data_IF_862632555550
#
_entry.id   IF_862632555550
#
_cell.length_a   1.000
_cell.length_b   1.000
_cell.length_c   1.000
_cell.angle_alpha   90.00
_cell.angle_beta   90.00
_cell.angle_gamma   90.00
#
_symmetry.space_group_name_H-M   'P 1'
#
loop_
_entity.id
_entity.type
_entity.pdbx_description
1 polymer ?
#
# COMPACT_ATOMS: atom_id res chain seq x y z
N UNK A 1 25.20 -45.32 -29.96
CA UNK A 1 24.90 -44.17 -31.67
C UNK A 1 25.83 -42.90 -31.32
N UNK A 2 26.46 -43.00 -32.07
CA UNK A 2 27.74 -41.74 -31.83
C UNK A 2 27.27 -40.44 -33.47
N UNK A 3 26.73 -39.68 -32.72
CA UNK A 3 26.54 -38.58 -33.70
C UNK A 3 27.58 -38.20 -33.84
N UNK A 4 28.27 -38.28 -35.43
CA UNK A 4 29.30 -38.06 -36.41
C UNK A 4 29.07 -36.57 -36.50
N UNK A 5 29.77 -35.70 -35.60
CA UNK A 5 29.56 -33.86 -36.35
C UNK A 5 30.39 -33.77 -38.08
N UNK A 6 29.31 -33.23 -38.77
CA UNK A 6 29.98 -33.00 -40.18
C UNK A 6 31.14 -31.74 -39.66
N UNK A 7 32.59 -32.17 -40.69
CA UNK A 7 33.37 -31.45 -40.52
C UNK A 7 33.15 -30.08 -41.34
N UNK A 8 32.96 -28.87 -40.95
CA UNK A 8 32.91 -27.69 -42.01
C UNK A 8 31.87 -26.59 -41.49
N UNK A 9 31.22 -26.98 -40.18
CA UNK A 9 30.57 -25.28 -40.01
C UNK A 9 31.43 -24.45 -39.12
N UNK A 10 31.74 -23.67 -39.75
CA UNK A 10 32.34 -22.55 -39.43
C UNK A 10 31.46 -21.43 -38.66
N UNK A 11 31.55 -22.04 -37.45
CA UNK A 11 30.56 -20.79 -36.26
C UNK A 11 31.32 -19.87 -36.75
N UNK A 12 30.63 -18.45 -37.63
CA UNK A 12 30.45 -16.88 -37.25
C UNK A 12 31.11 -16.68 -36.37
N UNK A 13 32.14 -16.20 -35.59
CA UNK A 13 31.98 -15.41 -33.95
C UNK A 13 30.55 -14.45 -34.27
N UNK A 14 29.89 -15.01 -33.44
CA UNK A 14 28.46 -14.00 -33.36
C UNK A 14 29.25 -12.88 -32.91
N UNK A 15 28.98 -11.62 -33.21
CA UNK A 15 29.26 -10.19 -32.60
C UNK A 15 27.94 -10.18 -31.82
N UNK A 16 28.83 -10.40 -30.29
CA UNK A 16 28.68 -10.57 -28.78
C UNK A 16 27.48 -9.36 -28.24
N UNK A 17 27.91 -8.52 -29.13
CA UNK A 17 27.43 -6.40 -28.68
C UNK A 17 25.79 -6.64 -29.46
N UNK A 18 25.91 -7.03 -30.71
CA UNK A 18 24.89 -7.73 -31.34
C UNK A 18 23.46 -8.40 -31.16
N UNK A 19 24.42 -9.89 -30.47
CA UNK A 19 23.24 -10.17 -29.93
C UNK A 19 22.66 -9.78 -28.79
N UNK A 20 23.03 -9.39 -27.61
CA UNK A 20 22.88 -8.36 -26.53
C UNK A 20 22.24 -7.51 -26.64
N UNK A 21 22.27 -6.89 -27.45
CA UNK A 21 21.38 -5.59 -27.69
C UNK A 21 19.98 -5.87 -28.33
N UNK A 22 19.48 -6.99 -29.48
CA UNK A 22 19.07 -7.89 -30.03
C UNK A 22 18.12 -8.19 -28.73
N UNK A 23 18.74 -9.27 -27.54
CA UNK A 23 18.26 -9.68 -26.34
C UNK A 23 17.44 -8.81 -25.42
N UNK A 24 18.40 -7.53 -25.30
CA UNK A 24 17.40 -6.40 -24.62
C UNK A 24 15.99 -5.62 -25.56
N UNK A 25 16.23 -5.96 -26.83
CA UNK A 25 15.07 -5.56 -27.54
C UNK A 25 13.80 -5.82 -27.02
N UNK A 26 13.74 -7.18 -26.59
CA UNK A 26 12.84 -8.22 -26.29
C UNK A 26 12.12 -7.83 -24.88
N UNK A 27 13.39 -7.48 -24.38
CA UNK A 27 12.65 -6.87 -22.92
C UNK A 27 12.18 -5.67 -22.89
N UNK A 28 11.19 -5.22 -23.69
CA UNK A 28 10.75 -4.29 -24.06
C UNK A 28 9.67 -3.87 -22.89
N UNK A 29 8.81 -4.34 -21.87
CA UNK A 29 8.19 -3.16 -20.64
C UNK A 29 9.56 -2.82 -19.76
N UNK A 30 10.86 -3.20 -19.64
CA UNK A 30 11.51 -2.73 -19.22
C UNK A 30 12.07 -0.93 -18.82
N UNK A 31 11.81 -1.00 -20.72
CA UNK A 31 12.04 0.68 -20.63
C UNK A 31 10.78 1.52 -20.32
N UNK A 32 9.10 1.11 -19.92
CA UNK A 32 8.70 1.66 -19.38
C UNK A 32 8.88 2.41 -18.05
N UNK A 33 8.69 3.59 -17.97
CA UNK A 33 8.87 4.75 -16.53
C UNK A 33 7.79 5.45 -16.42
N UNK A 34 7.77 6.08 -15.26
CA UNK A 34 6.89 6.61 -14.22
C UNK A 34 6.75 7.88 -15.05
N UNK A 35 5.73 8.93 -15.71
CA UNK A 35 5.76 9.89 -15.90
C UNK A 35 6.45 11.45 -14.83
N UNK A 36 7.60 11.93 -15.55
CA UNK A 36 8.54 12.49 -14.35
C UNK A 36 7.40 14.26 -13.90
N UNK A 37 7.88 14.34 -12.67
CA UNK A 37 7.04 15.57 -11.92
C UNK A 37 5.33 15.06 -12.07
N UNK A 38 4.89 13.83 -11.64
CA UNK A 38 3.52 13.50 -11.49
C UNK A 38 3.73 12.72 -9.90
N UNK A 39 2.63 12.81 -9.40
CA UNK A 39 2.08 12.29 -8.03
C UNK A 39 2.06 10.62 -7.86
N UNK A 40 3.14 10.04 -7.33
CA UNK A 40 2.29 8.46 -7.59
C UNK A 40 1.83 7.88 -6.32
N UNK A 41 0.78 6.73 -6.86
CA UNK A 41 0.66 6.25 -5.35
C UNK A 41 1.17 4.57 -6.26
N UNK A 42 1.42 4.31 -5.04
CA UNK A 42 1.83 2.08 -5.54
C UNK A 42 0.40 1.46 -4.61
N UNK A 43 -0.35 0.79 -4.91
CA UNK A 43 -1.36 0.41 -4.39
C UNK A 43 -1.13 -1.13 -4.62
N UNK A 44 -0.84 -1.65 -3.07
CA UNK A 44 -0.90 -3.20 -3.15
C UNK A 44 -2.08 -3.93 -2.34
N UNK A 45 -2.55 -5.15 -3.20
CA UNK A 45 -3.62 -5.99 -2.79
C UNK A 45 -3.27 -7.25 -2.60
N UNK A 46 -4.01 -7.57 -1.56
CA UNK A 46 -4.03 -9.23 -1.11
C UNK A 46 -4.56 -10.23 -1.85
N UNK A 47 -3.37 -10.82 -2.62
CA UNK A 47 -3.94 -12.23 -3.64
C UNK A 47 -4.76 -13.52 -2.56
N UNK A 48 -6.40 -12.96 -3.09
CA UNK A 48 -6.71 -14.59 -2.54
C UNK A 48 -7.08 -14.20 -0.81
N UNK A 49 -6.78 -13.25 -0.44
CA UNK A 49 -7.49 -13.06 1.08
C UNK A 49 -8.63 -13.14 1.42
N UNK A 50 -9.58 -12.94 0.92
CA UNK A 50 -11.13 -13.18 0.92
C UNK A 50 -11.30 -14.54 1.57
N UNK A 51 -10.42 -15.72 1.26
CA UNK A 51 -10.32 -16.92 1.47
C UNK A 51 -9.12 -17.23 2.43
N UNK A 52 -7.82 -16.81 2.39
CA UNK A 52 -7.36 -16.62 3.32
C UNK A 52 -7.91 -16.24 4.62
N UNK A 53 -8.42 -14.90 4.89
CA UNK A 53 -8.48 -14.37 6.09
C UNK A 53 -10.13 -14.88 6.51
N UNK A 54 -10.39 -15.91 5.79
CA UNK A 54 -11.91 -16.81 6.27
C UNK A 54 -11.64 -17.62 7.21
N UNK A 55 -9.92 -18.65 6.98
CA UNK A 55 -9.75 -19.43 7.52
C UNK A 55 -8.57 -19.06 8.88
N UNK A 56 -8.23 -18.22 8.89
CA UNK A 56 -7.15 -18.03 9.93
C UNK A 56 -7.25 -16.71 10.82
N UNK A 57 -8.70 -15.87 10.45
CA UNK A 57 -9.00 -14.84 11.63
C UNK A 57 -10.06 -14.74 11.56
N UNK A 58 -10.34 -14.31 12.62
CA UNK A 58 -11.89 -13.75 13.30
C UNK A 58 -12.58 -12.95 12.24
N UNK A 59 -14.17 -13.48 12.05
CA UNK A 59 -14.68 -11.95 11.11
C UNK A 59 -15.90 -11.41 11.65
N UNK A 60 -16.20 -10.24 11.32
CA UNK A 60 -15.81 -9.80 9.87
C UNK A 60 -14.82 -8.77 10.40
N UNK A 61 -13.45 -8.32 11.02
CA UNK A 61 -12.83 -7.88 11.80
C UNK A 61 -11.47 -8.53 12.49
N UNK A 62 -10.36 -8.93 12.57
CA UNK A 62 -9.70 -9.05 13.55
C UNK A 62 -8.51 -8.87 13.76
N UNK A 63 -7.51 -8.54 14.69
CA UNK A 63 -7.18 -7.49 15.52
C UNK A 63 -5.66 -7.74 15.09
N UNK A 64 -5.44 -8.97 15.05
CA UNK A 64 -3.62 -9.58 14.82
C UNK A 64 -3.75 -9.22 13.11
N UNK A 65 -4.83 -9.64 12.25
CA UNK A 65 -4.78 -9.20 11.08
C UNK A 65 -4.60 -8.05 10.60
N UNK A 66 -5.45 -7.05 11.56
CA UNK A 66 -5.15 -5.80 11.47
C UNK A 66 -3.62 -5.12 11.80
N UNK A 67 -2.84 -5.95 12.86
CA UNK A 67 -1.83 -5.20 13.23
C UNK A 67 -0.60 -5.72 12.17
N UNK A 68 -0.56 -6.99 11.23
CA UNK A 68 -0.01 -7.85 10.44
C UNK A 68 -0.15 -6.85 8.86
N UNK A 69 -1.38 -6.14 8.29
CA UNK A 69 -1.61 -4.88 7.43
C UNK A 69 -0.97 -3.42 7.84
N UNK A 70 -0.62 -3.55 9.25
CA UNK A 70 -0.27 -2.28 9.42
C UNK A 70 1.56 -2.29 9.33
N UNK A 71 1.70 -3.20 10.00
CA UNK A 71 3.14 -3.99 9.74
C UNK A 71 3.42 -3.86 8.48
N UNK A 72 2.99 -4.36 7.22
CA UNK A 72 3.55 -4.62 6.20
C UNK A 72 3.29 -3.39 5.18
N UNK A 73 1.96 -2.18 5.93
CA UNK A 73 2.18 -0.71 5.33
C UNK A 73 3.63 0.09 5.97
N UNK A 74 3.76 -0.06 6.94
CA UNK A 74 4.86 0.69 7.34
C UNK A 74 6.15 0.24 6.87
N UNK A 75 6.21 -1.21 6.53
CA UNK A 75 7.42 -1.35 5.90
C UNK A 75 7.74 -1.44 4.22
N UNK A 76 6.26 -1.18 3.46
CA UNK A 76 6.21 -0.55 2.52
C UNK A 76 6.48 1.27 2.49
N UNK A 77 6.59 1.89 3.55
CA UNK A 77 6.17 3.40 3.60
C UNK A 77 7.71 3.61 3.80
N UNK A 78 8.42 2.78 4.65
CA UNK A 78 9.62 2.94 4.99
C UNK A 78 10.49 2.99 3.71
N UNK A 79 10.78 1.66 3.26
CA UNK A 79 11.34 0.96 2.18
C UNK A 79 11.27 1.78 0.38
N UNK A 80 10.24 2.40 0.42
CA UNK A 80 9.94 2.63 -0.63
C UNK A 80 10.40 4.18 -0.71
N UNK A 81 10.18 4.87 0.73
CA UNK A 81 10.65 6.37 1.20
C UNK A 81 9.36 7.14 0.42
N UNK A 82 7.92 6.60 0.94
CA UNK A 82 6.81 7.23 1.07
C UNK A 82 6.80 8.03 1.57
N UNK A 83 5.57 9.05 1.73
CA UNK A 83 5.33 9.77 2.58
C UNK A 83 3.72 9.95 3.50
N UNK A 84 2.99 9.10 2.80
CA UNK A 84 1.60 8.82 3.48
C UNK A 84 1.48 6.93 3.53
N UNK A 85 0.95 6.22 3.81
CA UNK A 85 0.76 4.91 3.74
C UNK A 85 -0.96 5.11 4.05
N UNK A 86 -1.75 4.45 3.58
CA UNK A 86 -3.30 4.17 3.90
C UNK A 86 -3.27 2.60 3.46
N UNK A 87 -4.14 1.62 4.69
CA UNK A 87 -4.44 0.81 4.91
C UNK A 87 -5.92 -0.13 5.12
N UNK A 88 -6.27 -0.56 4.41
CA UNK A 88 -7.89 -0.86 5.25
C UNK A 88 -7.66 -2.22 4.51
N UNK A 89 -8.29 -3.27 4.85
CA UNK A 89 -8.87 -4.68 4.55
C UNK A 89 -7.42 -5.43 4.08
N UNK A 90 -6.88 -6.01 3.08
CA UNK A 90 -5.93 -6.55 2.75
C UNK A 90 -5.14 -5.56 1.16
N UNK A 91 -5.55 -3.99 1.21
CA UNK A 91 -5.06 -3.14 0.81
C UNK A 91 -4.05 -2.07 1.83
N UNK A 92 -3.01 -1.52 0.53
CA UNK A 92 -2.21 -0.70 1.07
C UNK A 92 -2.22 0.44 0.16
N UNK A 93 -2.27 1.55 0.00
CA UNK A 93 -2.46 2.91 -0.98
C UNK A 93 -0.70 3.48 -0.12
N UNK A 94 0.11 3.93 -1.25
CA UNK A 94 1.25 4.63 -0.27
C UNK A 94 2.12 5.42 -1.13
N UNK A 95 1.75 6.92 -0.83
CA UNK A 95 1.92 7.81 -1.46
C UNK A 95 3.36 8.33 -1.47
N UNK A 96 3.54 9.08 -2.95
CA UNK A 96 4.81 9.53 -3.12
C UNK A 96 5.06 10.82 -3.76
N UNK A 97 5.83 11.65 -3.68
CA UNK A 97 5.93 12.88 -4.22
C UNK A 97 6.31 13.19 -5.90
N UNK A 98 6.36 14.64 -6.25
CA UNK A 98 6.58 14.25 -7.67
C UNK A 98 8.21 14.32 -7.82
N UNK A 99 9.07 14.73 -6.61
CA UNK A 99 10.23 14.57 -6.87
C UNK A 99 11.00 13.05 -6.51
N UNK A 100 9.83 12.34 -6.12
CA UNK A 100 9.91 10.95 -5.79
C UNK A 100 10.77 9.79 -7.11
N UNK A 101 12.13 9.11 -7.21
CA UNK A 101 12.92 9.13 -8.31
C UNK A 101 13.10 7.30 -8.20
N UNK A 102 13.01 7.01 -7.16
CA UNK A 102 13.65 5.58 -6.73
C UNK A 102 13.55 4.96 -7.65
N UNK A 103 14.47 3.79 -8.00
CA UNK A 103 14.54 3.01 -9.08
C UNK A 103 14.56 3.29 -10.71
N UNK A 104 14.86 4.91 -10.75
CA UNK A 104 14.47 5.68 -11.81
C UNK A 104 13.26 5.58 -12.50
N UNK A 105 12.24 5.62 -11.47
CA UNK A 105 10.89 5.76 -11.66
C UNK A 105 10.04 4.09 -13.02
N UNK A 106 11.17 3.73 -13.00
CA UNK A 106 10.82 2.02 -13.49
C UNK A 106 9.75 0.99 -13.28
N UNK A 107 8.98 1.10 -14.17
CA UNK A 107 7.61 0.39 -13.91
C UNK A 107 7.47 -0.35 -13.45
N UNK A 108 8.68 -1.36 -14.31
CA UNK A 108 8.52 -2.90 -13.68
C UNK A 108 9.18 -3.18 -12.35
N UNK A 109 9.77 -2.18 -12.24
CA UNK A 109 10.77 -2.32 -10.63
C UNK A 109 9.92 -2.00 -9.27
N UNK A 110 9.41 -1.01 -10.05
CA UNK A 110 8.49 -0.35 -8.76
C UNK A 110 7.14 -1.93 -8.23
N UNK A 111 6.56 -1.95 -9.52
CA UNK A 111 5.38 -2.98 -9.13
C UNK A 111 6.10 -4.43 -8.52
N UNK A 112 7.02 -5.07 -9.31
CA UNK A 112 7.54 -6.43 -8.73
C UNK A 112 8.43 -5.61 -7.48
N UNK A 113 8.89 -4.59 -6.71
CA UNK A 113 9.53 -4.80 -5.43
C UNK A 113 8.67 -4.48 -4.32
N UNK A 114 7.53 -3.90 -4.95
CA UNK A 114 6.61 -3.53 -3.62
C UNK A 114 5.66 -4.40 -3.28
N UNK A 115 5.44 -5.39 -4.87
CA UNK A 115 4.60 -6.35 -3.93
C UNK A 115 5.23 -7.72 -3.06
N UNK A 116 6.89 -7.39 -4.12
CA UNK A 116 8.03 -8.17 -2.77
C UNK A 116 7.83 -7.63 -1.43
N UNK A 117 8.17 -6.99 -1.34
CA UNK A 117 8.22 -6.09 0.33
C UNK A 117 6.68 -6.82 0.99
N UNK A 118 5.86 -6.48 0.70
CA UNK A 118 4.43 -6.95 1.07
C UNK A 118 4.51 -8.13 1.55
N UNK A 119 4.73 -9.08 0.26
CA UNK A 119 4.72 -10.17 0.53
C UNK A 119 5.35 -11.44 1.74
N UNK A 120 6.92 -10.51 1.24
CA UNK A 120 7.78 -11.10 2.30
C UNK A 120 7.22 -10.42 3.69
N UNK A 121 6.99 -9.52 4.10
CA UNK A 121 7.05 -8.55 5.44
C UNK A 121 6.10 -9.40 6.30
N UNK A 122 4.18 -9.66 5.29
CA UNK A 122 3.17 -10.82 5.83
C UNK A 122 3.76 -12.02 6.08
N UNK A 123 4.50 -12.70 5.26
CA UNK A 123 4.94 -13.92 5.33
C UNK A 123 5.52 -14.51 6.41
N UNK A 124 6.97 -12.80 6.73
CA UNK A 124 7.53 -13.30 7.52
C UNK A 124 6.68 -13.21 8.97
N UNK A 125 6.29 -12.43 9.37
CA UNK A 125 5.23 -11.83 10.12
C UNK A 125 4.41 -13.34 10.87
N UNK A 126 3.41 -13.45 9.69
CA UNK A 126 3.00 -14.37 9.94
C UNK A 126 3.06 -15.71 9.52
N UNK A 127 4.16 -16.32 9.13
CA UNK A 127 4.75 -17.41 9.16
C UNK A 127 3.49 -18.82 7.48
N UNK A 128 3.29 -17.66 7.19
CA UNK A 128 2.45 -18.60 6.20
C UNK A 128 2.60 -17.63 4.70
N UNK A 129 2.66 -18.49 3.53
CA UNK A 129 3.08 -18.09 2.62
C UNK A 129 2.08 -17.20 1.96
N UNK A 130 1.85 -16.14 1.33
CA UNK A 130 1.05 -15.21 0.94
C UNK A 130 1.59 -14.54 -0.21
N UNK A 131 0.66 -13.72 -1.43
CA UNK A 131 0.92 -13.00 -2.15
C UNK A 131 0.35 -12.07 -2.23
N UNK A 132 0.79 -10.61 -2.71
CA UNK A 132 0.60 -9.60 -3.02
C UNK A 132 0.73 -8.86 -4.55
N UNK A 133 -0.30 -7.91 -5.04
CA UNK A 133 0.17 -7.43 -6.42
C UNK A 133 -0.06 -6.25 -6.00
N UNK A 134 1.11 -5.60 -7.19
CA UNK A 134 1.10 -4.18 -7.03
C UNK A 134 0.51 -3.48 -7.99
N UNK A 135 -0.01 -1.96 -8.33
CA UNK A 135 -0.27 -1.23 -9.76
C UNK A 135 -0.07 -0.22 -8.96
N UNK A 136 0.66 0.91 -9.98
CA UNK A 136 0.72 2.43 -10.09
C UNK A 136 -0.68 2.85 -10.50
N UNK A 137 -0.75 4.27 -9.54
CA UNK A 137 -1.72 5.46 -9.58
C UNK A 137 -0.91 6.80 -10.46
N UNK A 138 -1.28 6.82 -11.12
CA UNK A 138 -0.51 8.69 -11.27
C UNK A 138 -1.39 9.84 -11.32
N UNK A 139 -0.95 10.92 -10.50
CA UNK A 139 -1.45 12.42 -10.37
C UNK A 139 -1.01 13.51 -11.00
N UNK A 140 -1.43 14.10 -11.57
CA UNK A 140 -0.89 15.42 -11.84
C UNK A 140 -1.15 16.58 -10.91
N UNK A 141 -2.01 16.65 -10.21
CA UNK A 141 -2.48 17.61 -8.96
C UNK A 141 -2.61 17.56 -8.04
N UNK A 142 -2.57 18.02 -6.94
CA UNK A 142 -2.75 18.07 -5.65
C UNK A 142 -4.67 17.28 -5.42
N UNK A 143 -5.71 17.72 -5.89
CA UNK A 143 -6.81 17.34 -5.93
C UNK A 143 -7.12 15.91 -5.94
N UNK A 144 -6.66 15.63 -7.75
CA UNK A 144 -6.71 14.17 -7.90
C UNK A 144 -6.00 12.97 -6.54
N UNK A 145 -5.47 13.56 -6.03
CA UNK A 145 -4.27 12.65 -4.66
C UNK A 145 -5.53 12.68 -3.45
N UNK A 146 -5.88 13.83 -3.20
CA UNK A 146 -7.33 13.82 -1.97
C UNK A 146 -8.28 12.75 -2.02
N UNK A 147 -9.00 13.23 -3.55
CA UNK A 147 -9.82 12.43 -3.92
C UNK A 147 -9.28 11.07 -4.48
N UNK A 148 -8.63 10.54 -4.99
CA UNK A 148 -7.91 9.35 -4.24
C UNK A 148 -8.46 8.23 -2.83
N UNK A 149 -7.31 9.43 -1.60
CA UNK A 149 -7.67 8.91 -0.60
C UNK A 149 -8.98 9.25 0.33
N UNK A 150 -10.17 10.08 -0.24
CA UNK A 150 -11.18 9.94 -0.12
C UNK A 150 -12.43 9.14 -0.36
N UNK A 151 -11.85 8.73 -1.92
CA UNK A 151 -12.43 7.16 -2.72
C UNK A 151 -12.04 6.20 -1.52
N UNK A 152 -10.67 6.01 -0.89
CA UNK A 152 -10.21 4.47 -0.89
C UNK A 152 -11.41 4.83 0.65
N UNK A 153 -11.57 6.04 1.54
CA UNK A 153 -11.55 5.70 2.84
C UNK A 153 -13.25 5.79 2.72
N UNK A 154 -13.94 5.89 1.24
CA UNK A 154 -15.50 5.54 1.28
C UNK A 154 -15.49 4.71 0.85
N UNK A 155 -14.41 4.02 0.50
CA UNK A 155 -14.80 2.43 -0.19
C UNK A 155 -14.64 1.39 1.52
N UNK A 156 -13.78 1.95 2.48
CA UNK A 156 -13.32 1.23 3.37
C UNK A 156 -14.64 0.99 4.67
N UNK A 157 -15.25 1.96 4.15
CA UNK A 157 -16.76 2.41 5.27
C UNK A 157 -17.57 1.56 4.41
N UNK A 158 -18.02 1.50 3.21
CA UNK A 158 -18.55 0.29 2.37
C UNK A 158 -18.57 -0.90 2.54
N UNK A 159 -17.23 -1.23 2.24
CA UNK A 159 -17.26 -2.67 2.85
C UNK A 159 -16.98 -3.10 4.49
N UNK A 160 -17.11 -2.44 4.88
CA UNK A 160 -17.19 -2.92 6.44
C UNK A 160 -18.85 -2.54 6.69
N UNK A 161 -19.25 -1.74 6.47
CA UNK A 161 -20.99 -2.00 6.43
C UNK A 161 -21.08 -3.57 6.15
N UNK A 162 -20.97 -3.58 4.50
CA UNK A 162 -21.39 -4.78 4.07
C UNK A 162 -20.64 -6.06 4.77
N UNK A 163 -19.50 -5.65 5.19
CA UNK A 163 -18.75 -7.22 6.18
C UNK A 163 -19.60 -7.38 7.19
N UNK A 164 -19.85 -6.51 8.11
CA UNK A 164 -20.18 -6.20 9.16
C UNK A 164 -22.10 -7.27 9.53
N UNK A 165 -22.42 -6.75 8.10
CA UNK A 165 -24.08 -7.19 7.59
C UNK A 165 -24.04 -8.29 7.13
N UNK A 166 -23.32 -8.89 6.69
CA UNK A 166 -23.10 -10.55 6.08
C UNK A 166 -22.61 -11.16 7.16
N UNK A 167 -21.29 -11.04 8.29
CA UNK A 167 -21.09 -11.57 9.12
C UNK A 167 -21.99 -12.29 10.61
N UNK A 168 -22.93 -10.81 10.89
CA UNK A 168 -24.00 -10.50 11.70
C UNK A 168 -25.01 -11.75 11.16
N UNK A 169 -25.53 -11.69 10.04
CA UNK A 169 -26.40 -12.67 9.15
C UNK A 169 -25.96 -14.31 9.26
N UNK A 170 -24.79 -14.22 8.93
CA UNK A 170 -24.02 -15.77 8.97
C UNK A 170 -24.01 -16.60 10.51
N UNK A 171 -23.66 -15.18 11.51
CA UNK A 171 -24.06 -15.52 13.32
C UNK A 171 -25.54 -15.75 13.67
N UNK A 172 -26.73 -15.79 13.14
CA UNK A 172 -27.95 -15.57 12.99
C UNK A 172 -28.45 -17.44 12.54
N UNK A 173 -27.32 -17.37 11.80
CA UNK A 173 -27.44 -18.94 10.70
C UNK A 173 -28.27 -18.50 9.79
N UNK A 174 -28.26 -17.98 9.03
CA UNK A 174 -28.67 -17.82 7.64
C UNK A 174 -27.29 -18.12 6.64
N UNK A 175 -27.34 -18.63 5.39
CA UNK A 175 -27.06 -19.71 4.37
C UNK A 175 -26.05 -18.42 3.77
N UNK A 176 -24.70 -18.51 3.45
CA UNK A 176 -24.13 -17.44 2.48
C UNK A 176 -24.60 -16.80 1.31
N UNK A 177 -25.65 -17.62 0.76
CA UNK A 177 -26.24 -17.49 -0.46
C UNK A 177 -27.24 -16.60 -0.23
N UNK A 178 -28.18 -16.66 1.05
CA UNK A 178 -29.26 -16.02 1.31
C UNK A 178 -28.71 -14.36 2.15
N UNK A 179 -27.68 -14.65 3.20
CA UNK A 179 -26.66 -13.60 3.68
C UNK A 179 -26.32 -12.51 2.18
N UNK A 180 -25.82 -13.06 1.45
CA UNK A 180 -25.81 -12.20 0.22
C UNK A 180 -26.80 -11.44 -0.70
N UNK A 181 -28.17 -11.93 -1.00
CA UNK A 181 -28.88 -11.84 -1.47
C UNK A 181 -30.22 -11.19 -0.88
N UNK A 182 -29.89 -10.99 0.47
CA UNK A 182 -30.77 -9.61 1.67
C UNK A 182 -29.70 -8.77 1.11
N UNK A 183 -28.35 -8.59 1.14
CA UNK A 183 -27.92 -7.25 1.13
C UNK A 183 -27.80 -6.45 -0.07
N UNK A 184 -27.81 -7.37 -1.03
CA UNK A 184 -27.75 -7.08 -2.69
C UNK A 184 -29.04 -6.38 -2.84
N UNK A 185 -28.03 -5.31 -3.50
CA UNK A 185 -28.86 -3.90 -4.10
C UNK A 185 -29.65 -3.19 -2.87
N UNK A 186 -28.96 -3.27 -1.81
CA UNK A 186 -29.54 -2.51 -0.17
C UNK A 186 -28.83 -1.01 -0.31
N UNK A 187 -29.50 -0.31 0.06
CA UNK A 187 -29.02 1.13 0.85
C UNK A 187 -28.12 1.24 2.24
N UNK A 188 -26.94 1.99 1.97
CA UNK A 188 -27.01 2.58 3.80
C UNK A 188 -27.12 2.62 4.31
N UNK A 189 -28.60 3.04 4.53
CA UNK A 189 -29.38 3.51 5.51
C UNK A 189 -30.07 1.88 6.10
N UNK A 190 -30.88 1.20 4.93
CA UNK A 190 -30.82 -0.29 5.18
C UNK A 190 -30.40 -0.83 6.11
N UNK A 191 -28.80 -1.20 5.88
CA UNK A 191 -27.88 -1.74 6.53
C UNK A 191 -27.29 -1.13 7.91
N UNK A 192 -27.07 0.01 8.27
CA UNK A 192 -27.38 0.56 9.27
C UNK A 192 -28.27 0.12 10.28
N UNK A 193 -29.73 0.80 9.96
CA UNK A 193 -30.56 -0.22 10.37
C UNK A 193 -31.02 -1.53 10.69
N UNK A 194 -30.58 -2.41 9.53
CA UNK A 194 -29.82 -3.87 10.04
C UNK A 194 -29.34 -4.17 10.71
N UNK A 195 -28.33 -3.22 11.28
CA UNK A 195 -26.89 -3.65 12.21
C UNK A 195 -27.75 -3.33 13.65
N UNK A 196 -28.35 -2.05 14.01
CA UNK A 196 -28.73 -1.36 15.01
C UNK A 196 -30.22 -2.36 15.47
N UNK A 197 -30.91 -3.22 14.64
CA UNK A 197 -32.44 -3.86 15.12
C UNK A 197 -31.74 -5.39 15.45
N UNK A 198 -30.03 -5.58 15.56
CA UNK A 198 -29.61 -6.39 16.31
C UNK A 198 -28.50 -6.12 17.28
N UNK A 199 -28.71 -5.07 17.35
CA UNK A 199 -27.57 -4.77 18.84
C UNK A 199 -26.09 -4.14 18.22
N UNK A 200 -26.00 -3.91 17.35
CA UNK A 200 -24.38 -2.92 16.22
C UNK A 200 -24.83 -1.87 16.02
N UNK A 201 -24.80 -0.70 16.83
CA UNK A 201 -24.25 0.64 16.36
C UNK A 201 -22.80 0.28 15.60
N UNK A 202 -22.75 0.96 14.02
CA UNK A 202 -21.90 0.60 12.90
C UNK A 202 -21.17 2.06 13.29
N UNK A 203 -21.38 3.07 14.44
CA UNK A 203 -20.60 4.09 14.42
C UNK A 203 -19.79 4.40 15.57
N UNK A 204 -19.84 3.07 16.49
CA UNK A 204 -19.84 2.75 17.74
C UNK A 204 -18.62 1.45 17.23
N UNK A 205 -18.22 0.96 16.30
CA UNK A 205 -17.48 0.65 16.18
C UNK A 205 -16.10 0.85 16.01
N UNK A 206 -15.07 0.54 16.70
CA UNK A 206 -13.49 0.88 16.45
C UNK A 206 -13.37 1.48 15.10
N UNK A 207 -12.45 2.42 14.96
CA UNK A 207 -12.20 3.80 13.46
C UNK A 207 -11.79 3.17 12.71
N UNK A 208 -10.72 2.32 12.79
CA UNK A 208 -10.06 1.92 11.99
C UNK A 208 -10.79 0.41 10.90
N UNK A 209 -11.61 0.18 11.18
CA UNK A 209 -12.37 -1.02 10.76
C UNK A 209 -13.30 0.00 10.04
N UNK A 210 -13.77 1.01 9.91
CA UNK A 210 -14.71 1.82 8.63
C UNK A 210 -14.19 2.83 8.06
N UNK A 211 -12.33 3.19 8.98
CA UNK A 211 -12.09 4.53 7.98
C UNK A 211 -10.41 3.88 7.41
N UNK A 212 -10.32 2.77 7.96
CA UNK A 212 -8.65 2.74 7.80
C UNK A 212 -7.72 2.74 8.61
N UNK A 213 -6.38 2.72 8.72
CA UNK A 213 -5.40 3.81 9.24
C UNK A 213 -4.59 4.36 8.25
N UNK A 214 -4.11 5.57 8.87
CA UNK A 214 -2.80 6.29 8.45
C UNK A 214 -1.60 5.86 8.87
N UNK A 215 -0.50 5.97 8.16
CA UNK A 215 0.90 6.17 8.36
C UNK A 215 1.90 7.35 7.91
N UNK A 216 2.18 7.75 8.41
CA UNK A 216 2.66 9.24 8.12
C UNK A 216 3.98 8.96 8.75
N UNK A 217 5.48 9.75 8.81
CA UNK A 217 6.21 10.73 9.35
C UNK A 217 5.99 12.03 10.07
N UNK A 218 6.48 10.98 11.81
CA UNK A 218 6.39 12.10 12.47
C UNK A 218 7.70 12.52 12.92
N UNK A 219 8.04 13.92 13.71
CA UNK A 219 9.20 13.86 13.90
C UNK A 219 8.78 14.11 15.53
N UNK A 220 9.76 13.86 16.41
CA UNK A 220 10.03 13.66 17.98
C UNK A 220 11.31 14.29 18.74
N UNK A 221 11.55 14.87 19.47
CA UNK A 221 12.42 15.48 20.13
C UNK A 221 13.12 14.31 21.07
N UNK A 222 14.20 14.01 20.86
CA UNK A 222 15.07 12.95 21.66
C UNK A 222 16.27 13.43 22.26
N UNK A 223 16.31 13.21 23.62
CA UNK A 223 17.95 13.61 24.06
C UNK A 223 18.88 12.82 23.92
N UNK A 224 19.85 13.49 23.39
CA UNK A 224 21.53 12.48 23.44
C UNK A 224 22.65 12.59 23.78
N UNK A 225 23.18 12.30 23.94
CA UNK A 225 24.56 12.43 24.31
C UNK A 225 25.17 12.83 23.48
N UNK A 226 26.29 14.01 23.36
CA UNK A 226 27.40 14.51 22.13
C UNK A 226 28.79 14.23 23.28
N UNK A 227 29.72 13.01 22.89
CA UNK A 227 30.83 12.65 23.21
C UNK A 227 31.95 13.76 23.26
N UNK A 228 32.08 14.52 22.15
CA UNK A 228 32.89 15.07 22.33
C UNK A 228 32.61 16.40 22.20
N UNK A 229 31.41 16.95 23.00
CA UNK A 229 31.09 18.15 24.09
C UNK A 229 30.89 17.81 24.93
N UNK A 230 30.80 16.78 25.65
CA UNK A 230 30.93 16.27 26.61
C UNK A 230 29.05 16.55 27.40
N UNK A 231 28.07 17.15 26.68
CA UNK A 231 26.90 17.19 27.30
C UNK A 231 25.69 16.70 26.49
N UNK A 232 24.55 16.88 26.94
CA UNK A 232 23.18 16.68 26.67
C UNK A 232 23.03 17.42 24.90
N UNK A 233 22.44 16.90 24.56
CA UNK A 233 21.65 17.33 22.71
C UNK A 233 20.66 17.18 22.90
N UNK A 234 19.73 17.98 22.78
CA UNK A 234 18.13 17.49 21.75
C UNK A 234 18.51 17.49 20.17
N UNK A 235 18.10 15.72 20.05
CA UNK A 235 17.80 15.69 18.48
C UNK A 235 16.62 15.00 18.28
N UNK A 236 16.21 15.95 16.75
CA UNK A 236 15.35 15.68 16.28
C UNK A 236 15.00 14.27 15.04
N UNK A 237 14.32 13.50 15.72
CA UNK A 237 14.23 12.16 14.92
C UNK A 237 12.72 12.01 14.77
N UNK A 238 12.72 11.25 12.86
CA UNK A 238 11.59 10.60 12.89
C UNK A 238 11.13 9.47 12.87
N UNK A 239 9.86 9.23 13.28
CA UNK A 239 9.28 7.82 13.43
C UNK A 239 8.04 8.05 12.44
N UNK A 240 7.33 6.20 12.15
CA UNK A 240 6.21 6.24 11.03
C UNK A 240 5.39 6.92 12.54
N UNK A 241 4.42 7.34 12.61
CA UNK A 241 3.00 7.28 13.62
C UNK A 241 2.47 6.47 12.98
N UNK A 242 1.28 5.44 13.66
CA UNK A 242 0.08 4.94 13.10
C UNK A 242 -0.99 5.65 13.77
N UNK A 243 -2.29 5.87 12.60
CA UNK A 243 -3.17 7.02 13.28
C UNK A 243 -4.31 6.07 12.93
N UNK A 244 -5.10 5.06 13.63
CA UNK A 244 -5.80 4.27 13.63
C UNK A 244 -7.27 5.32 13.87
N UNK A 245 -7.21 6.46 14.35
CA UNK A 245 -8.68 7.70 14.45
C UNK A 245 -8.64 8.54 13.69
N UNK A 246 -8.52 7.91 11.98
CA UNK A 246 -8.77 9.12 11.18
C UNK A 246 -9.85 9.69 10.67
N UNK A 247 -9.79 11.13 10.30
CA UNK A 247 -10.87 12.33 10.14
C UNK A 247 -11.66 11.67 8.78
N UNK A 248 -13.07 11.76 8.39
CA UNK A 248 -13.54 11.35 7.97
C UNK A 248 -14.07 13.13 6.87
N UNK A 249 -14.86 12.70 6.02
CA UNK A 249 -15.07 14.16 4.29
C UNK A 249 -14.10 15.26 4.71
N UNK A 250 -14.39 16.17 4.99
CA UNK A 250 -13.62 17.64 4.93
C UNK A 250 -12.03 17.51 5.56
N UNK A 251 -12.50 16.96 6.89
CA UNK A 251 -11.59 16.99 7.95
C UNK A 251 -10.86 15.86 7.21
N UNK A 252 -10.97 14.77 6.75
CA UNK A 252 -10.25 13.85 5.97
C UNK A 252 -9.34 14.48 4.83
N UNK A 253 -9.89 15.12 4.25
CA UNK A 253 -9.45 16.19 2.79
C UNK A 253 -8.17 16.86 3.09
N UNK A 254 -8.64 17.78 4.22
CA UNK A 254 -7.27 18.92 4.80
C UNK A 254 -6.37 17.90 5.52
N UNK A 255 -6.42 16.74 5.65
CA UNK A 255 -5.45 16.12 6.89
C UNK A 255 -4.54 15.47 5.60
N UNK A 256 -4.81 15.08 4.55
CA UNK A 256 -4.40 14.35 3.24
C UNK A 256 -3.48 15.52 2.82
N UNK A 257 -4.16 17.02 2.81
CA UNK A 257 -3.72 18.04 1.99
C UNK A 257 -2.31 18.92 3.24
N UNK A 258 -2.56 18.34 4.31
CA UNK A 258 -1.07 18.80 5.42
C UNK A 258 0.33 17.74 4.79
N UNK A 259 0.08 16.68 4.02
CA UNK A 259 1.38 16.23 3.37
C UNK A 259 1.75 16.59 2.29
N UNK A 260 0.70 17.09 1.46
CA UNK A 260 0.95 17.44 0.54
C UNK A 260 1.43 19.12 -0.29
N UNK A 261 1.44 19.96 0.96
CA UNK A 261 2.06 21.17 1.61
C UNK A 261 3.87 21.04 2.26
N UNK A 262 3.53 20.01 2.79
CA UNK A 262 5.30 19.69 3.28
C UNK A 262 6.40 20.01 2.02
N UNK A 263 5.70 18.68 1.47
CA UNK A 263 6.22 18.81 0.33
C UNK A 263 6.79 19.83 -0.97
N UNK A 264 6.07 21.25 -0.84
CA UNK A 264 6.32 21.77 -2.13
C UNK A 264 7.04 23.29 -1.42
N UNK A 265 7.00 23.40 0.29
CA UNK A 265 8.00 23.59 1.03
C UNK A 265 9.55 23.16 1.05
N UNK A 266 9.82 22.30 0.90
CA UNK A 266 10.99 21.89 0.90
C UNK A 266 11.83 22.77 -0.31
N UNK A 267 13.09 23.01 0.32
CA UNK A 267 14.08 23.96 -0.94
C UNK A 267 14.59 22.84 -1.65
N UNK A 268 14.41 22.66 -3.00
CA UNK A 268 15.27 22.04 -4.18
C UNK A 268 16.65 21.89 -3.48
N UNK A 269 17.24 20.90 -2.89
CA UNK A 269 18.33 20.58 -2.64
C UNK A 269 19.14 20.78 -4.38
N UNK A 270 19.83 21.87 -4.61
CA UNK A 270 20.50 21.82 -5.93
C UNK A 270 21.32 20.51 -5.60
N UNK A 271 21.93 19.88 -6.53
CA UNK A 271 23.00 19.05 -6.73
C UNK A 271 24.23 19.84 -6.41
N UNK A 272 25.16 19.32 -5.63
CA UNK A 272 26.22 19.34 -5.23
C UNK A 272 27.29 18.40 -6.04
N UNK A 273 26.84 18.87 -7.45
CA UNK A 273 28.41 17.57 -7.81
C UNK A 273 28.84 17.54 -6.71
N UNK A 274 29.66 16.92 -6.86
CA UNK A 274 31.13 16.61 -6.35
C UNK A 274 31.76 16.42 -7.21
N UNK A 275 32.99 17.18 -7.69
CA UNK A 275 33.89 16.65 -8.81
C UNK A 275 35.18 15.96 -8.05
#
# INVERSE_FOLDING_TARGET
MVLKFLPGMKILPMDNNKLEQQMRDLEYFHSLRLLPGSWVIIRVDGRGFSQFTKSHFKKPFDVEFHKLMVQTAAALLEELHGIYSYTESDEISVLFPPSWDLFDRSLEKIVSISASIASATFTHAFQTVVNFDSRVWLGVNQSQIIDYFCWRQANARRCALNGWCYWMLRKLGETARKATTLLDSQSFAFKIDLLLQNGIDFNELPTWQHRGVGLYWEEYQKTGYNPLEAKEVLVIRRRIKVDDQLPTQDEYSEFIRSFLNLESNQPKNGHLSEQ
#
